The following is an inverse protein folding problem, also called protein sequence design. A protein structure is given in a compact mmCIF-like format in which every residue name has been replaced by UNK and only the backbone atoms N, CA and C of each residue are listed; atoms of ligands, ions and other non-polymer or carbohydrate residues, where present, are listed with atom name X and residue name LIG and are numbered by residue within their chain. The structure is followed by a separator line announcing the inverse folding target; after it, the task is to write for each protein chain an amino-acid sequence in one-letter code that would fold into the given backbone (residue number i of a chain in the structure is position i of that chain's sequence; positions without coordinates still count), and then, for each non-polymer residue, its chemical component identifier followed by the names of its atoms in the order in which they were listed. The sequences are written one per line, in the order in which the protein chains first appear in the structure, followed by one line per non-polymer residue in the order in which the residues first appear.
data_IF_146305742397
#
_entry.id   IF_146305742397
#
_cell.length_a   1.000
_cell.length_b   1.000
_cell.length_c   1.000
_cell.angle_alpha   90.00
_cell.angle_beta   90.00
_cell.angle_gamma   90.00
#
_symmetry.space_group_name_H-M   'P 1'
#
loop_
_entity.id
_entity.type
_entity.pdbx_description
1 polymer ?
#
# COMPACT_ATOMS: atom_id res chain seq x y z
N UNK A 1 14.93 6.66 5.39
CA UNK A 1 14.76 5.77 4.35
C UNK A 1 13.41 4.61 4.67
N UNK A 2 12.70 4.38 3.55
CA UNK A 2 11.78 3.44 3.77
C UNK A 2 12.14 1.92 3.36
N UNK A 3 12.10 1.11 4.29
CA UNK A 3 11.72 -0.09 3.79
C UNK A 3 10.39 -1.14 3.78
N UNK A 4 10.38 -1.59 2.52
CA UNK A 4 9.17 -2.62 2.21
C UNK A 4 9.61 -4.22 1.83
N UNK A 5 8.60 -4.46 3.09
CA UNK A 5 8.70 -6.06 3.16
C UNK A 5 7.15 -6.27 2.40
N UNK A 6 7.37 -7.57 1.21
CA UNK A 6 6.42 -8.14 0.87
C UNK A 6 6.45 -9.83 1.44
N UNK A 7 5.06 -10.74 1.14
CA UNK A 7 5.15 -11.84 1.87
C UNK A 7 4.07 -12.56 1.38
N UNK A 8 4.25 -14.07 0.03
CA UNK A 8 3.10 -14.55 -0.49
C UNK A 8 2.87 -15.32 1.18
N UNK A 9 1.39 -15.59 0.80
CA UNK A 9 0.75 -16.83 2.02
C UNK A 9 -0.16 -17.50 1.62
N UNK A 10 -0.27 -18.90 1.90
CA UNK A 10 -1.81 -19.50 1.66
C UNK A 10 -2.38 -19.56 2.50
N UNK A 11 -4.22 -19.93 2.47
CA UNK A 11 -4.87 -19.74 2.98
C UNK A 11 -4.98 -21.12 3.72
N UNK A 12 -5.23 -21.38 5.20
CA UNK A 12 -5.04 -22.71 5.31
C UNK A 12 -6.96 -23.42 5.24
N UNK A 13 -6.98 -24.34 5.37
CA UNK A 13 -8.68 -24.55 5.45
C UNK A 13 -8.82 -24.43 6.57
N UNK A 14 -10.64 -23.79 6.41
CA UNK A 14 -10.90 -23.19 7.90
C UNK A 14 -10.49 -22.03 8.54
N UNK A 15 -9.58 -21.48 7.98
CA UNK A 15 -9.20 -20.14 8.87
C UNK A 15 -9.51 -18.93 8.30
N UNK A 16 -9.73 -17.97 8.79
CA UNK A 16 -10.29 -16.76 8.38
C UNK A 16 -9.35 -16.17 7.66
N UNK A 17 -9.58 -15.78 6.56
CA UNK A 17 -9.01 -14.90 5.47
C UNK A 17 -8.85 -13.63 6.09
N UNK A 18 -9.67 -12.95 6.83
CA UNK A 18 -8.95 -11.45 7.24
C UNK A 18 -8.41 -11.89 8.51
N UNK A 19 -8.39 -12.70 9.49
CA UNK A 19 -7.17 -12.85 10.78
C UNK A 19 -6.16 -13.76 10.02
N UNK A 20 -5.56 -14.53 8.71
CA UNK A 20 -4.55 -14.75 8.13
C UNK A 20 -4.31 -13.59 7.82
N UNK A 21 -4.34 -12.48 6.62
CA UNK A 21 -4.18 -11.22 6.36
C UNK A 21 -3.55 -10.30 7.32
N UNK A 22 -4.01 -9.72 8.59
CA UNK A 22 -3.77 -9.17 9.58
C UNK A 22 -2.78 -9.93 10.18
N UNK A 23 -2.56 -11.36 10.49
CA UNK A 23 -1.04 -12.00 11.14
C UNK A 23 -0.17 -11.73 9.99
N UNK A 24 -0.18 -12.27 8.71
CA UNK A 24 0.73 -11.72 7.89
C UNK A 24 1.84 -10.27 8.06
N UNK A 25 0.29 -9.33 8.29
CA UNK A 25 1.10 -8.04 7.84
C UNK A 25 1.76 -7.74 9.50
N UNK A 26 0.78 -8.11 10.36
CA UNK A 26 1.71 -8.15 11.83
C UNK A 26 2.72 -8.52 11.98
N UNK A 27 3.51 -9.63 11.08
CA UNK A 27 4.81 -10.42 11.38
C UNK A 27 5.52 -9.97 10.12
N UNK A 28 4.98 -8.97 9.23
CA UNK A 28 5.87 -8.28 8.56
C UNK A 28 6.62 -6.97 9.65
N UNK A 29 5.68 -6.47 10.09
CA UNK A 29 6.11 -5.38 11.07
C UNK A 29 6.74 -5.59 11.63
N UNK A 30 7.03 -6.89 12.61
CA UNK A 30 7.66 -7.62 13.59
C UNK A 30 9.11 -7.82 12.90
N UNK A 31 9.29 -8.41 11.83
CA UNK A 31 9.82 -8.71 11.16
C UNK A 31 11.06 -7.32 10.82
N UNK A 32 10.10 -6.08 10.75
CA UNK A 32 11.02 -4.84 10.15
C UNK A 32 11.75 -4.12 11.11
N UNK A 33 10.78 -4.03 12.16
CA UNK A 33 11.24 -3.35 13.32
C UNK A 33 12.34 -3.92 13.59
N UNK A 34 12.48 -5.56 14.34
CA UNK A 34 13.94 -6.31 14.32
C UNK A 34 14.80 -5.88 13.56
N UNK A 35 14.53 -5.97 12.51
CA UNK A 35 15.59 -6.08 11.07
C UNK A 35 16.50 -4.47 11.27
N UNK A 36 15.43 -3.51 10.55
CA UNK A 36 16.08 -2.05 10.84
C UNK A 36 16.17 -1.51 11.72
N UNK A 37 15.54 -1.48 13.37
CA UNK A 37 15.57 -0.96 14.19
C UNK A 37 16.01 -1.79 15.35
N UNK A 38 16.44 -3.24 15.42
CA UNK A 38 16.86 -3.95 16.70
C UNK A 38 15.82 -3.89 17.76
N UNK A 39 14.54 -3.43 17.13
CA UNK A 39 13.11 -3.48 17.99
C UNK A 39 12.58 -4.82 18.34
N UNK A 40 12.25 -6.17 18.98
CA UNK A 40 11.85 -7.15 19.21
C UNK A 40 11.14 -6.92 20.48
N UNK A 41 9.74 -7.71 19.84
CA UNK A 41 8.51 -7.64 20.64
C UNK A 41 8.20 -9.01 20.96
N UNK A 42 9.06 -10.50 20.42
CA UNK A 42 9.15 -11.42 20.28
C UNK A 42 7.71 -12.00 19.68
N UNK A 43 7.31 -12.93 19.66
CA UNK A 43 6.28 -13.70 18.58
C UNK A 43 4.64 -13.46 19.69
N UNK A 44 5.04 -13.77 20.90
CA UNK A 44 3.73 -13.58 21.37
C UNK A 44 3.01 -12.30 22.41
N UNK A 45 4.05 -11.31 22.32
CA UNK A 45 3.42 -9.98 23.09
C UNK A 45 3.18 -9.33 21.77
N UNK A 46 1.99 -8.22 22.32
CA UNK A 46 1.04 -7.44 21.48
C UNK A 46 2.33 -5.95 21.17
N UNK A 47 1.94 -6.05 19.63
CA UNK A 47 3.07 -4.27 19.51
C UNK A 47 1.87 -3.24 19.92
N UNK A 48 2.55 -2.61 20.77
CA UNK A 48 1.86 -1.42 21.39
C UNK A 48 1.85 -0.50 20.57
N UNK A 49 0.48 -0.03 20.05
CA UNK A 49 -0.32 0.81 19.19
C UNK A 49 -1.09 1.28 19.40
N UNK A 50 -1.41 2.83 19.26
CA UNK A 50 -2.10 4.12 19.02
C UNK A 50 -3.17 4.22 18.22
N UNK A 51 -3.96 5.08 18.33
CA UNK A 51 -4.87 5.34 16.93
C UNK A 51 -4.83 6.89 16.40
N UNK A 52 -3.90 6.83 15.32
CA UNK A 52 -3.51 8.64 14.96
C UNK A 52 -4.88 9.27 14.70
N UNK A 53 -5.16 10.35 14.09
CA UNK A 53 -5.80 10.89 13.71
C UNK A 53 -6.60 10.27 11.99
N UNK A 54 -7.95 9.84 12.34
CA UNK A 54 -8.70 9.08 11.54
C UNK A 54 -8.47 7.66 11.41
N UNK A 55 -7.59 7.18 12.69
CA UNK A 55 -7.44 5.71 12.92
C UNK A 55 -5.81 4.81 12.64
N UNK A 56 -5.21 6.07 11.70
CA UNK A 56 -3.51 5.51 11.84
C UNK A 56 -3.09 5.05 12.20
N UNK A 57 -2.58 3.66 12.70
CA UNK A 57 -2.13 3.25 13.54
C UNK A 57 -0.62 3.79 13.93
N UNK A 58 0.33 4.44 15.01
CA UNK A 58 1.39 4.46 15.12
C UNK A 58 1.88 3.72 16.15
N UNK A 59 3.15 3.45 16.16
CA UNK A 59 3.98 2.80 17.79
C UNK A 59 3.76 3.84 18.92
N UNK A 60 3.52 3.31 19.94
CA UNK A 60 3.58 3.85 20.95
C UNK A 60 4.59 4.39 21.96
N UNK A 61 5.79 3.66 21.88
CA UNK A 61 6.57 3.17 22.37
C UNK A 61 7.69 4.19 21.08
N UNK A 62 7.61 4.44 19.96
CA UNK A 62 8.57 4.61 18.62
C UNK A 62 7.71 5.72 17.84
N UNK A 63 7.07 6.81 18.59
CA UNK A 63 6.46 7.52 17.78
C UNK A 63 7.13 8.34 16.42
N UNK A 64 7.97 8.05 16.36
CA UNK A 64 9.39 8.75 15.19
C UNK A 64 9.59 7.56 14.29
N UNK A 65 9.34 6.27 14.18
CA UNK A 65 9.16 5.22 13.31
C UNK A 65 7.62 5.08 12.75
N UNK A 66 7.21 5.36 11.30
CA UNK A 66 6.20 4.88 10.62
C UNK A 66 6.21 3.36 10.13
N UNK A 67 5.01 3.50 9.92
CA UNK A 67 4.34 2.39 9.44
C UNK A 67 3.38 2.06 8.85
N UNK A 68 3.23 1.41 7.52
CA UNK A 68 1.48 0.78 7.39
C UNK A 68 1.72 -0.42 6.44
N UNK A 69 0.37 -1.07 6.53
CA UNK A 69 0.35 -2.07 5.75
C UNK A 69 -0.51 -2.12 4.88
N UNK A 70 -0.50 -3.27 4.49
CA UNK A 70 -2.02 -3.59 3.41
C UNK A 70 -1.73 -5.16 3.04
N UNK A 71 -2.87 -5.57 2.76
CA UNK A 71 -2.77 -6.96 1.87
C UNK A 71 -4.21 -7.34 1.32
N UNK A 72 -3.95 -8.26 0.11
CA UNK A 72 -4.74 -8.97 -0.48
C UNK A 72 -4.82 -10.28 -0.84
N UNK A 73 -5.41 -11.12 -1.59
CA UNK A 73 -5.84 -12.58 -1.52
C UNK A 73 -4.29 -13.00 -1.84
N UNK A 74 -3.89 -14.00 -0.66
CA UNK A 74 -2.13 -14.42 -0.92
C UNK A 74 -1.04 -13.53 -0.90
N UNK A 75 -1.16 -12.30 -0.34
CA UNK A 75 0.28 -11.21 -0.30
C UNK A 75 -0.05 -10.10 0.82
N UNK A 76 0.99 -10.16 1.83
CA UNK A 76 0.89 -8.94 2.76
C UNK A 76 2.00 -8.12 2.34
N UNK A 77 2.08 -6.55 2.61
CA UNK A 77 3.46 -5.68 2.64
C UNK A 77 3.24 -4.79 3.76
N UNK A 78 3.76 -4.61 4.03
CA UNK A 78 4.49 -3.60 5.12
C UNK A 78 5.59 -2.65 4.89
N UNK A 79 5.64 -1.25 4.59
CA UNK A 79 6.21 -0.22 4.47
C UNK A 79 6.48 -0.19 5.69
N UNK A 80 8.27 0.63 6.44
CA UNK A 80 8.59 0.81 7.84
C UNK A 80 9.63 2.04 7.24
N UNK A 81 9.27 2.87 8.34
CA UNK A 81 10.67 4.16 7.91
C UNK A 81 10.56 5.26 8.90
N UNK A 82 11.26 6.60 8.64
CA UNK A 82 11.84 7.15 9.12
C UNK A 82 11.03 8.67 8.80
N UNK A 83 9.73 8.87 7.82
CA UNK A 83 8.47 9.76 7.43
C UNK A 83 7.62 9.09 7.07
N UNK A 84 6.35 9.91 7.14
CA UNK A 84 5.17 9.32 6.99
C UNK A 84 5.15 8.61 5.32
N UNK A 85 4.59 7.42 5.29
CA UNK A 85 4.03 6.09 4.24
C UNK A 85 3.01 5.71 4.12
N UNK A 86 2.32 5.19 3.22
CA UNK A 86 1.22 4.75 2.93
C UNK A 86 1.70 3.42 2.20
N UNK A 87 1.31 2.25 2.12
CA UNK A 87 1.35 0.76 0.94
C UNK A 87 -0.05 0.35 0.70
N UNK A 88 0.13 0.34 -0.50
CA UNK A 88 -1.66 -0.48 -0.64
C UNK A 88 -1.23 -1.64 -1.65
N UNK A 89 -1.69 -3.13 -1.69
CA UNK A 89 -1.31 -4.15 -2.52
C UNK A 89 -2.63 -4.57 -2.90
N UNK A 90 -2.77 -4.72 -4.54
CA UNK A 90 -4.32 -5.44 -4.60
C UNK A 90 -3.15 -6.65 -5.91
N UNK A 91 -3.94 -7.73 -5.86
CA UNK A 91 -4.22 -8.79 -6.90
C UNK A 91 -4.93 -8.40 -8.03
N UNK A 92 -4.43 -8.54 -8.99
CA UNK A 92 -5.30 -7.74 -10.64
C UNK A 92 -6.46 -8.93 -10.78
N UNK A 93 -7.69 -8.82 -10.31
CA UNK A 93 -9.11 -9.05 -10.91
C UNK A 93 -9.99 -8.45 -11.74
N UNK A 94 -11.02 -9.20 -11.66
CA UNK A 94 -12.31 -8.37 -12.60
C UNK A 94 -12.67 -7.96 -11.08
N UNK A 95 -13.43 -6.34 -11.95
CA UNK A 95 -14.06 -5.83 -11.27
C UNK A 95 -14.99 -5.01 -11.93
N UNK A 96 -15.79 -4.33 -11.19
CA UNK A 96 -16.82 -3.96 -11.55
C UNK A 96 -16.72 -2.10 -11.72
N UNK A 97 -17.23 -1.94 -13.22
CA UNK A 97 -16.88 -0.58 -13.79
C UNK A 97 -17.75 0.22 -13.23
N UNK A 98 -18.50 0.29 -11.92
CA UNK A 98 -19.56 0.95 -11.22
C UNK A 98 -18.40 1.95 -10.16
N UNK A 99 -17.27 0.92 -10.10
CA UNK A 99 -16.27 1.36 -8.72
C UNK A 99 -15.32 2.52 -9.59
N UNK A 100 -15.18 2.44 -10.91
CA UNK A 100 -14.15 3.36 -12.14
C UNK A 100 -14.62 4.58 -11.33
N UNK A 101 -16.12 5.07 -11.51
CA UNK A 101 -16.53 6.29 -11.23
C UNK A 101 -16.37 7.31 -9.76
N UNK A 102 -16.29 5.84 -8.94
CA UNK A 102 -15.50 6.72 -7.48
C UNK A 102 -14.25 6.73 -7.18
N UNK A 103 -13.40 6.16 -8.02
CA UNK A 103 -11.81 6.37 -8.09
C UNK A 103 -11.40 7.55 -9.02
N UNK A 104 -11.55 6.78 -10.10
CA UNK A 104 -11.00 7.51 -11.61
C UNK A 104 -11.41 8.87 -11.63
N UNK A 105 -10.32 9.95 -11.64
CA UNK A 105 -10.59 11.45 -11.84
C UNK A 105 -11.35 11.30 -13.41
N UNK A 106 -11.61 12.13 -14.33
CA UNK A 106 -11.72 12.89 -15.38
C UNK A 106 -10.60 12.29 -16.21
N UNK A 107 -9.44 12.89 -15.81
CA UNK A 107 -8.02 12.55 -16.87
C UNK A 107 -7.40 11.10 -16.41
N UNK A 108 -7.85 10.15 -15.09
CA UNK A 108 -7.66 8.57 -15.15
C UNK A 108 -7.94 7.90 -16.10
N UNK A 109 -10.09 8.33 -16.12
CA UNK A 109 -10.66 7.99 -17.01
C UNK A 109 -10.90 8.35 -18.81
N UNK A 110 -10.39 8.95 -18.89
CA UNK A 110 -9.56 9.32 -20.47
C UNK A 110 -8.46 8.18 -20.98
N UNK A 111 -7.47 7.92 -20.05
CA UNK A 111 -6.94 7.30 -20.20
C UNK A 111 -7.00 5.93 -20.55
N UNK A 112 -7.51 5.20 -19.72
CA UNK A 112 -8.42 3.94 -19.38
C UNK A 112 -8.91 3.93 -20.58
N UNK A 113 -10.04 4.84 -20.93
CA UNK A 113 -10.46 4.50 -21.98
C UNK A 113 -10.06 4.30 -23.43
N UNK A 114 -8.93 4.66 -23.54
CA UNK A 114 -8.00 5.11 -24.45
C UNK A 114 -7.19 3.71 -24.70
N UNK A 115 -7.29 2.70 -23.28
CA UNK A 115 -6.16 1.55 -23.48
C UNK A 115 -7.24 0.06 -24.36
N UNK A 116 -6.85 -0.74 -24.50
CA UNK A 116 -7.04 -1.70 -24.89
C UNK A 116 -7.89 -2.28 -24.05
N UNK A 117 -8.84 -3.29 -24.51
CA UNK A 117 -9.98 -4.11 -23.13
C UNK A 117 -9.12 -4.73 -21.92
N UNK A 118 -7.35 -5.70 -22.60
CA UNK A 118 -7.04 -6.41 -21.84
C UNK A 118 -5.75 -5.63 -20.66
N UNK A 119 -5.65 -4.43 -21.60
CA UNK A 119 -5.03 -3.85 -20.50
C UNK A 119 -5.76 -2.72 -19.23
N UNK A 120 -7.30 -2.68 -19.23
CA UNK A 120 -8.22 -1.76 -18.43
C UNK A 120 -7.79 -2.37 -16.76
N UNK A 121 -7.79 -3.57 -16.37
CA UNK A 121 -8.12 -4.24 -15.79
C UNK A 121 -6.99 -4.10 -14.75
N UNK A 122 -5.76 -4.29 -15.49
CA UNK A 122 -4.35 -3.86 -14.52
C UNK A 122 -4.00 -2.62 -14.24
N UNK A 123 -4.51 -1.69 -15.60
CA UNK A 123 -4.64 0.01 -15.40
C UNK A 123 -5.13 0.68 -14.23
N UNK A 124 -6.17 -0.17 -13.98
CA UNK A 124 -7.40 0.31 -13.08
C UNK A 124 -6.75 0.32 -11.38
N UNK A 125 -6.03 -1.22 -11.15
CA UNK A 125 -5.31 -1.54 -9.95
C UNK A 125 -4.19 -0.73 -10.23
N UNK A 126 -3.42 -0.81 -10.75
CA UNK A 126 -1.98 0.29 -10.99
C UNK A 126 -3.08 2.08 -10.09
N UNK A 127 -4.13 2.89 -10.91
CA UNK A 127 -4.38 3.67 -10.17
C UNK A 127 -5.19 3.81 -8.92
N UNK A 128 -5.27 2.44 -8.47
CA UNK A 128 -6.22 2.39 -7.30
C UNK A 128 -5.40 2.19 -6.44
N UNK A 129 -4.33 1.29 -6.44
CA UNK A 129 -3.08 1.25 -5.28
C UNK A 129 -2.13 2.59 -4.93
N UNK A 130 -2.18 3.36 -6.15
CA UNK A 130 -1.37 4.82 -6.18
C UNK A 130 -2.61 5.51 -5.71
N UNK A 131 -3.53 5.81 -5.34
CA UNK A 131 -4.19 6.37 -4.21
C UNK A 131 -4.30 5.80 -3.32
N UNK A 132 -4.87 4.65 -3.02
CA UNK A 132 -4.47 4.42 -1.55
C UNK A 132 -3.44 4.41 -1.16
N UNK A 133 -2.46 4.18 -1.41
CA UNK A 133 -1.21 4.46 -1.11
C UNK A 133 -0.75 6.01 -0.50
N UNK A 134 -1.22 6.92 -1.54
CA UNK A 134 -1.59 8.12 -1.00
C UNK A 134 -2.27 8.63 0.02
N UNK A 135 -3.44 8.11 -0.15
CA UNK A 135 -4.43 8.51 1.39
C UNK A 135 -3.94 7.76 2.61
N UNK A 136 -3.35 7.11 2.85
CA UNK A 136 -2.58 6.03 3.74
C UNK A 136 -1.22 6.69 4.55
N UNK A 137 -0.59 7.54 3.22
CA UNK A 137 0.60 8.37 3.76
C UNK A 137 -0.11 8.94 4.69
N UNK A 138 -1.28 9.88 4.01
CA UNK A 138 -1.34 10.83 4.61
C UNK A 138 -1.74 11.31 5.99
N UNK A 139 -2.39 9.67 6.15
CA UNK A 139 -3.56 9.39 7.38
C UNK A 139 -5.19 9.60 7.68
N UNK A 140 -5.06 10.28 5.94
CA UNK A 140 -6.65 10.87 5.93
C UNK A 140 -7.79 10.29 6.31
N UNK A 141 -7.50 8.56 5.74
CA UNK A 141 -8.77 7.79 5.91
C UNK A 141 -9.47 7.98 4.25
N UNK A 142 -11.18 7.65 4.52
CA UNK A 142 -12.06 7.71 3.45
C UNK A 142 -12.68 9.06 3.46
N UNK A 143 -11.89 10.36 3.91
CA UNK A 143 -12.02 11.47 4.00
C UNK A 143 -12.13 12.61 2.76
N UNK A 144 -11.09 12.16 1.81
CA UNK A 144 -10.56 12.53 0.58
C UNK A 144 -11.29 11.66 -0.51
N UNK A 145 -12.15 12.20 -0.78
CA UNK A 145 -12.70 11.79 -2.69
C UNK A 145 -11.74 11.19 -3.57
N UNK A 146 -11.35 10.33 -3.70
CA UNK A 146 -10.12 9.33 -4.93
C UNK A 146 -10.49 10.32 -5.99
N UNK A 147 -11.62 10.85 -6.26
CA UNK A 147 -11.65 11.48 -7.73
C UNK A 147 -11.26 13.10 -8.04
N UNK A 148 -10.80 13.66 -6.77
CA UNK A 148 -10.16 15.02 -6.52
C UNK A 148 -8.43 15.46 -6.87
N UNK A 149 -7.65 14.12 -6.95
CA UNK A 149 -6.45 13.87 -7.51
C UNK A 149 -6.68 13.10 -8.57
N UNK A 150 -5.06 13.13 -9.23
CA UNK A 150 -5.16 11.95 -10.19
C UNK A 150 -3.72 11.91 -10.29
N UNK A 151 -3.44 10.60 -11.02
CA UNK A 151 -1.88 10.27 -11.43
C UNK A 151 -2.08 9.78 -12.64
N UNK A 152 -0.78 9.92 -13.37
CA UNK A 152 -0.06 9.60 -14.56
C UNK A 152 0.52 8.76 -14.66
N UNK A 153 0.29 7.11 -15.43
CA UNK A 153 1.76 6.44 -15.98
C UNK A 153 2.16 6.74 -17.10
N UNK A 154 3.06 6.77 -17.00
CA UNK A 154 4.40 7.34 -17.88
C UNK A 154 5.02 6.14 -18.50
N UNK A 155 5.62 6.12 -19.65
CA UNK A 155 6.82 4.96 -19.71
C UNK A 155 7.90 5.49 -18.96
N UNK A 156 8.80 6.53 -18.29
CA UNK A 156 9.39 7.51 -17.55
C UNK A 156 9.40 7.32 -16.06
N UNK A 157 7.83 7.30 -15.64
CA UNK A 157 7.90 6.99 -14.09
C UNK A 157 6.43 7.76 -14.06
N UNK A 158 5.59 8.15 -12.65
CA UNK A 158 4.22 8.43 -12.33
C UNK A 158 4.63 9.84 -12.33
N UNK A 159 3.87 10.10 -12.61
CA UNK A 159 3.55 12.04 -12.29
C UNK A 159 2.23 12.10 -11.54
N UNK A 160 1.78 13.21 -10.64
CA UNK A 160 0.79 13.19 -9.67
C UNK A 160 0.23 14.61 -9.97
N UNK A 161 -1.39 14.87 -9.78
CA UNK A 161 -1.52 16.74 -9.23
C UNK A 161 -1.47 16.87 -7.99
N UNK A 162 -0.95 15.97 -6.78
CA UNK A 162 -0.24 16.48 -5.82
C UNK A 162 1.40 16.71 -5.71
N UNK A 163 1.64 17.63 -5.12
CA UNK A 163 2.73 18.19 -4.75
C UNK A 163 3.11 16.98 -3.45
N UNK A 164 4.58 17.14 -3.35
CA UNK A 164 5.31 16.59 -2.17
C UNK A 164 5.36 15.34 -2.01
N UNK A 165 5.08 14.19 -3.00
CA UNK A 165 4.96 12.87 -2.54
C UNK A 165 6.15 12.07 -3.61
N UNK A 166 6.69 11.24 -3.23
CA UNK A 166 7.62 10.14 -3.45
C UNK A 166 5.89 8.76 -3.88
N UNK A 167 6.26 8.27 -5.50
CA UNK A 167 5.28 7.51 -5.77
C UNK A 167 6.29 6.17 -6.26
N UNK A 168 6.37 4.52 -5.94
CA UNK A 168 6.58 3.79 -6.43
C UNK A 168 5.76 2.65 -6.56
N UNK A 169 6.03 1.97 -7.88
CA UNK A 169 4.72 0.96 -8.06
C UNK A 169 5.90 -0.31 -8.65
N UNK A 170 5.37 -1.72 -8.07
CA UNK A 170 5.85 -2.51 -8.42
C UNK A 170 4.70 -3.62 -8.76
N UNK A 171 4.82 -4.24 -9.86
CA UNK A 171 4.17 -5.71 -10.78
C UNK A 171 4.79 -6.62 -10.49
N UNK A 172 4.06 -7.21 -9.14
CA UNK A 172 4.93 -8.84 -8.44
C UNK A 172 3.76 -9.61 -8.96
N UNK A 173 5.02 -10.96 -9.88
CA UNK A 173 4.39 -12.37 -10.38
C UNK A 173 3.61 -11.84 -11.23
N UNK A 174 3.35 -10.56 -12.41
CA UNK A 174 2.40 -10.18 -12.95
C UNK A 174 0.71 -10.37 -12.61
N UNK A 175 0.89 -11.17 -11.09
CA UNK A 175 -0.04 -10.88 -10.61
C UNK A 175 -0.53 -9.84 -9.58
N UNK A 176 -0.17 -9.14 -8.55
CA UNK A 176 -0.17 -8.49 -8.09
C UNK A 176 0.44 -6.97 -8.49
N UNK A 177 -0.78 -5.89 -8.05
CA UNK A 177 0.48 -3.89 -7.72
C UNK A 177 0.52 -3.81 -6.57
N UNK A 178 1.59 -3.23 -6.11
CA UNK A 178 1.77 -2.65 -5.11
C UNK A 178 2.30 -1.53 -5.44
N UNK A 179 1.97 -0.24 -4.56
CA UNK A 179 2.33 0.96 -4.66
C UNK A 179 2.75 1.40 -2.96
N UNK A 180 3.47 2.23 -3.50
CA UNK A 180 3.85 2.87 -1.83
C UNK A 180 4.18 4.39 -2.36
N UNK A 181 3.49 5.36 -1.11
CA UNK A 181 3.66 6.79 -1.29
C UNK A 181 4.32 7.46 -0.06
N UNK A 182 5.50 7.79 -0.12
CA UNK A 182 5.90 8.90 0.96
C UNK A 182 6.06 10.55 1.09
N UNK A 183 5.49 11.04 1.91
CA UNK A 183 5.44 12.38 1.96
C UNK A 183 6.98 12.96 2.15
N UNK A 184 7.68 13.90 1.14
CA UNK A 184 8.85 13.97 1.01
C UNK A 184 9.53 13.11 0.67
N UNK A 185 10.79 13.51 -0.47
CA UNK A 185 11.81 12.49 -1.31
C UNK A 185 12.40 12.03 0.16
N UNK A 186 12.94 10.45 -0.12
CA UNK A 186 13.48 9.51 1.04
C UNK A 186 13.88 8.42 -0.40
N UNK A 187 15.03 7.57 0.38
CA UNK A 187 15.57 6.72 -0.30
C UNK A 187 14.29 5.09 0.01
N UNK A 188 14.46 4.43 -0.73
CA UNK A 188 13.47 3.37 -0.65
C UNK A 188 13.95 2.14 -1.16
N UNK A 189 14.28 1.16 -0.54
CA UNK A 189 14.29 -0.23 -0.19
C UNK A 189 13.19 -1.22 -0.14
N UNK A 190 13.38 -2.29 -1.04
CA UNK A 190 12.27 -3.26 -1.49
C UNK A 190 12.96 -4.65 -1.29
N UNK A 191 12.73 -4.99 0.12
CA UNK A 191 12.99 -6.62 0.34
C UNK A 191 11.94 -7.75 0.27
N UNK A 192 11.35 -8.17 -0.85
CA UNK A 192 10.61 -9.17 -1.29
C UNK A 192 11.28 -10.75 -0.75
N UNK A 193 10.37 -10.56 0.18
CA UNK A 193 10.67 -11.93 0.94
C UNK A 193 9.27 -13.26 0.53
N UNK A 194 10.02 -13.58 -0.28
CA UNK A 194 9.38 -15.11 -1.24
C UNK A 194 9.18 -16.18 -0.27
#
# INVERSE_FOLDING_TARGET
MINIYAEEFDLTAGESKRKAEHLKGELLLRKGLKKDYGIDYGESNPIPVIKGEHGKPQLKDYPHIFHNISHTTGLAACAIGDGPVGIDVEEIRPFSEKIIRKVMSEQEKEQFYKLKEEERTSFFFKIWTLKESYVKAGGWGITIPLTEFSFELRPDGITCSVPGVQLVQYCLKERYILSLCTIEKTEICFDEIL
#
